data_IF_008787968965
#
_entry.id   IF_008787968965
#
_cell.length_a   1.000
_cell.length_b   1.000
_cell.length_c   1.000
_cell.angle_alpha   90.00
_cell.angle_beta   90.00
_cell.angle_gamma   90.00
#
_symmetry.space_group_name_H-M   'P 1'
#
loop_
_entity.id
_entity.type
_entity.pdbx_description
1 polymer ?
#
# COMPACT_ATOMS: atom_id res chain seq x y z
N UNK A 1 -11.84 -22.79 13.63
CA UNK A 1 -11.45 -21.50 14.53
C UNK A 1 -11.48 -20.30 13.91
N UNK A 2 -12.18 -19.46 14.10
CA UNK A 2 -12.36 -18.00 13.33
C UNK A 2 -11.42 -17.21 13.41
N UNK A 3 -10.33 -16.84 12.58
CA UNK A 3 -9.89 -15.69 12.39
C UNK A 3 -10.33 -14.40 11.84
N UNK A 4 -9.68 -13.44 12.63
CA UNK A 4 -10.35 -12.02 12.57
C UNK A 4 -10.00 -11.09 11.89
N UNK A 5 -11.08 -10.78 10.99
CA UNK A 5 -10.56 -9.82 9.42
C UNK A 5 -10.57 -8.57 10.04
N UNK A 6 -9.13 -7.71 9.95
CA UNK A 6 -9.04 -6.52 10.17
C UNK A 6 -9.16 -5.61 8.83
N UNK A 7 -10.34 -5.29 8.73
CA UNK A 7 -10.65 -4.11 7.84
C UNK A 7 -9.87 -2.77 8.57
N UNK A 8 -8.69 -2.74 8.38
CA UNK A 8 -8.52 -0.74 9.05
C UNK A 8 -9.18 0.27 7.84
N UNK A 9 -9.68 0.89 8.01
CA UNK A 9 -10.38 1.56 7.39
C UNK A 9 -9.79 3.26 8.10
N UNK A 10 -9.25 3.93 7.84
CA UNK A 10 -8.65 5.21 8.30
C UNK A 10 -9.24 5.62 8.75
N UNK A 11 -9.63 6.41 9.89
CA UNK A 11 -10.23 7.84 10.33
C UNK A 11 -9.45 8.55 10.61
N UNK A 12 -9.99 9.82 9.59
CA UNK A 12 -9.06 10.81 9.55
C UNK A 12 -8.66 12.26 10.34
N UNK A 13 -8.76 11.72 12.07
CA UNK A 13 -8.80 12.18 13.17
C UNK A 13 -8.09 12.08 14.40
N UNK A 14 -6.85 11.30 14.00
CA UNK A 14 -6.13 10.86 15.39
C UNK A 14 -4.42 11.43 15.14
N UNK A 15 -3.77 12.10 15.82
CA UNK A 15 -2.31 12.01 15.83
C UNK A 15 -2.08 10.68 17.06
N UNK A 16 -0.68 10.32 15.91
CA UNK A 16 0.07 9.17 17.38
C UNK A 16 -0.07 7.63 16.56
N UNK A 17 0.86 6.83 16.13
CA UNK A 17 0.82 5.86 15.02
C UNK A 17 -0.04 6.18 13.78
N UNK A 18 1.12 5.94 12.33
CA UNK A 18 0.70 6.16 11.78
C UNK A 18 0.50 4.63 10.56
N UNK A 19 -0.66 4.18 10.95
CA UNK A 19 -0.50 2.94 10.80
C UNK A 19 0.06 2.58 8.79
N UNK A 20 0.47 3.26 8.12
CA UNK A 20 0.83 3.26 6.65
C UNK A 20 2.47 3.10 7.14
N UNK A 21 3.10 3.89 8.07
CA UNK A 21 4.37 3.41 8.13
C UNK A 21 4.80 2.44 8.59
N UNK A 22 3.90 1.55 10.02
CA UNK A 22 3.89 0.59 10.34
C UNK A 22 3.94 -0.82 9.02
N UNK A 23 2.92 -0.45 8.27
CA UNK A 23 2.78 -1.20 7.05
C UNK A 23 4.68 -1.41 6.44
N UNK A 24 5.04 -0.23 5.72
CA UNK A 24 5.83 -0.31 5.16
C UNK A 24 7.75 -0.74 6.02
N UNK A 25 7.91 -0.57 7.35
CA UNK A 25 8.28 -1.35 8.60
C UNK A 25 8.71 -2.78 8.06
N UNK A 26 7.07 -3.32 7.97
CA UNK A 26 6.98 -4.69 7.96
C UNK A 26 6.85 -5.56 6.50
N UNK A 27 6.66 -4.66 5.47
CA UNK A 27 7.06 -5.17 4.16
C UNK A 27 8.32 -5.95 3.61
N UNK A 28 8.20 -6.96 3.28
CA UNK A 28 9.36 -7.78 2.37
C UNK A 28 10.20 -7.12 1.62
N UNK A 29 11.30 -6.92 0.72
CA UNK A 29 11.37 -6.36 -0.49
C UNK A 29 11.18 -7.45 -1.62
N UNK A 30 11.05 -6.81 -2.37
CA UNK A 30 10.67 -7.39 -3.86
C UNK A 30 8.46 -7.40 -3.60
N UNK A 31 8.00 -7.58 -2.09
CA UNK A 31 6.45 -7.90 -2.57
C UNK A 31 5.48 -6.89 -3.11
N UNK A 32 4.99 -7.50 -3.87
CA UNK A 32 3.90 -6.61 -4.91
C UNK A 32 2.73 -5.60 -4.01
N UNK A 33 2.76 -4.37 -4.36
CA UNK A 33 1.93 -3.89 -3.61
C UNK A 33 1.03 -2.68 -4.49
N UNK A 34 -0.09 -2.21 -4.20
CA UNK A 34 -0.78 -1.17 -4.77
C UNK A 34 -0.97 -0.58 -3.63
N UNK A 35 -1.04 0.97 -4.02
CA UNK A 35 -0.87 2.45 -3.55
C UNK A 35 -1.58 3.16 -3.72
N UNK A 36 -2.46 4.11 -3.12
CA UNK A 36 -3.08 5.47 -3.33
C UNK A 36 -2.18 6.15 -2.54
N UNK A 37 -2.02 7.55 -3.44
CA UNK A 37 -1.41 8.71 -2.94
C UNK A 37 -2.87 9.60 -2.46
N UNK A 38 -2.35 11.16 -2.10
CA UNK A 38 -3.27 11.90 -1.50
C UNK A 38 -3.32 12.99 -2.81
N UNK A 39 -2.58 12.47 -4.02
CA UNK A 39 -2.96 13.54 -5.37
C UNK A 39 -4.24 12.38 -6.51
N UNK A 40 -4.58 11.46 -5.73
CA UNK A 40 -5.25 10.37 -6.75
C UNK A 40 -4.39 9.71 -7.34
N UNK A 41 -3.22 9.39 -7.40
CA UNK A 41 -2.21 8.67 -7.92
C UNK A 41 -2.11 7.67 -7.67
N UNK A 42 -2.45 5.93 -8.18
CA UNK A 42 -2.52 4.89 -7.78
C UNK A 42 -1.48 4.43 -8.79
N UNK A 43 -0.46 3.43 -7.95
CA UNK A 43 0.39 2.59 -7.88
C UNK A 43 0.57 1.53 -8.39
N UNK A 44 0.58 0.40 -8.92
CA UNK A 44 1.32 -0.81 -8.85
C UNK A 44 2.51 -0.87 -8.33
N UNK A 45 3.22 -1.40 -7.83
CA UNK A 45 4.38 -1.45 -7.29
C UNK A 45 5.03 -2.31 -6.44
N UNK A 46 6.53 -2.98 -6.98
CA UNK A 46 6.96 -3.85 -6.26
C UNK A 46 8.15 -2.58 -5.04
N UNK A 47 7.51 -3.55 -3.78
CA UNK A 47 8.59 -2.62 -2.57
C UNK A 47 9.61 -2.82 -2.67
N UNK A 48 11.05 -2.08 -2.81
CA UNK A 48 12.46 -2.41 -2.29
C UNK A 48 12.86 -2.23 -1.08
N UNK A 49 12.72 -1.11 -0.73
CA UNK A 49 13.02 -0.63 0.93
C UNK A 49 12.11 0.52 1.42
N UNK A 50 12.47 0.65 2.98
CA UNK A 50 11.63 1.88 3.24
C UNK A 50 12.68 2.77 4.29
N UNK A 51 13.05 3.89 4.05
CA UNK A 51 14.08 4.58 3.94
C UNK A 51 13.67 5.72 5.82
N UNK A 52 13.84 4.60 6.69
CA UNK A 52 13.39 5.41 7.94
C UNK A 52 13.75 6.80 8.52
N UNK A 53 14.72 6.91 7.59
CA UNK A 53 15.51 8.24 7.94
C UNK A 53 14.89 9.28 7.40
N UNK A 54 14.24 9.34 5.99
CA UNK A 54 13.44 10.16 5.14
C UNK A 54 12.03 9.83 5.04
N UNK A 55 11.52 8.84 5.78
CA UNK A 55 10.19 8.09 6.08
C UNK A 55 9.66 8.19 4.88
N UNK A 56 10.23 7.59 3.48
CA UNK A 56 10.21 7.33 2.30
C UNK A 56 10.12 6.05 2.01
N UNK A 57 9.22 5.71 1.24
CA UNK A 57 9.13 4.10 0.53
C UNK A 57 9.60 4.09 -0.71
N UNK A 58 10.20 2.80 -0.95
CA UNK A 58 11.22 3.50 -2.48
C UNK A 58 10.74 2.19 -3.10
N UNK A 59 9.94 2.17 -4.20
CA UNK A 59 9.33 1.19 -5.41
C UNK A 59 9.54 1.16 -6.40
N UNK A 60 9.64 0.20 -6.77
CA UNK A 60 9.73 -0.65 -8.36
C UNK A 60 7.99 -0.34 -9.10
N UNK A 61 7.91 0.76 -9.91
CA UNK A 61 6.61 0.51 -10.34
C UNK A 61 6.09 -0.29 -11.47
N UNK A 62 5.21 -1.03 -11.69
CA UNK A 62 5.02 -2.26 -12.68
C UNK A 62 5.13 -1.35 -14.38
N UNK A 63 5.85 -1.87 -15.04
CA UNK A 63 5.64 -1.32 -16.56
C UNK A 63 4.60 -1.28 -16.91
N UNK A 64 3.72 -1.69 -16.61
CA UNK A 64 2.37 -1.56 -17.09
C UNK A 64 1.25 -0.25 -16.99
N UNK A 65 2.31 0.87 -15.82
CA UNK A 65 1.64 2.30 -15.78
C UNK A 65 2.87 2.88 -16.27
N UNK A 66 2.04 4.08 -16.32
CA UNK A 66 2.52 5.38 -16.86
C UNK A 66 3.98 5.38 -16.30
N UNK A 67 4.75 5.63 -14.98
CA UNK A 67 6.25 5.24 -14.70
C UNK A 67 6.76 4.03 -14.94
N UNK A 68 6.52 3.44 -15.44
CA UNK A 68 6.27 1.77 -15.54
C UNK A 68 7.85 1.33 -15.54
N UNK A 69 8.17 0.40 -14.77
CA UNK A 69 9.90 0.23 -15.03
C UNK A 69 10.93 1.21 -14.10
N UNK A 70 10.48 2.50 -13.82
CA UNK A 70 11.12 2.89 -12.91
C UNK A 70 11.15 3.20 -11.13
N UNK A 71 12.45 3.12 -10.96
CA UNK A 71 12.08 3.39 -9.29
C UNK A 71 11.62 5.09 -9.23
N UNK A 72 10.42 5.08 -8.04
CA UNK A 72 9.98 5.91 -7.41
C UNK A 72 10.23 5.85 -6.21
N UNK A 73 10.82 6.80 -5.62
CA UNK A 73 10.69 7.08 -3.75
C UNK A 73 9.01 8.12 -3.67
N UNK A 74 8.24 7.48 -2.46
CA UNK A 74 7.00 8.18 -2.79
C UNK A 74 7.56 8.25 -1.00
N UNK A 75 7.17 9.69 -0.40
CA UNK A 75 7.02 9.63 1.15
C UNK A 75 5.72 9.41 1.61
N UNK A 76 5.58 9.08 3.01
CA UNK A 76 4.62 7.65 3.52
C UNK A 76 3.57 9.12 3.64
N UNK A 77 4.15 9.96 4.35
CA UNK A 77 2.66 10.97 4.33
C UNK A 77 1.88 11.08 3.35
N UNK A 78 2.49 11.43 1.87
CA UNK A 78 1.41 11.32 0.56
C UNK A 78 0.71 9.75 0.54
N UNK A 79 1.11 8.77 1.40
CA UNK A 79 0.75 7.61 0.70
C UNK A 79 -1.11 7.77 2.01
N UNK A 80 -2.33 7.65 1.37
CA UNK A 80 -3.27 7.86 1.98
C UNK A 80 -4.04 5.91 2.10
N UNK A 81 -3.24 5.60 1.04
CA UNK A 81 -3.92 3.68 1.30
C UNK A 81 -2.71 2.78 0.61
N UNK A 82 -2.45 1.91 1.42
CA UNK A 82 -1.54 0.74 0.52
C UNK A 82 -2.05 -0.90 1.08
N UNK A 83 -2.08 -1.62 0.08
CA UNK A 83 -2.27 -3.45 -0.16
C UNK A 83 -1.28 -3.98 -0.55
N UNK A 84 -1.18 -4.59 0.22
CA UNK A 84 -0.36 -6.07 -0.30
C UNK A 84 -0.39 -7.32 -0.75
N UNK A 85 0.37 -8.57 -1.12
CA UNK A 85 -0.12 -9.08 -1.91
C UNK A 85 -1.05 -10.30 -1.40
N UNK A 86 -2.12 -10.35 -0.39
CA UNK A 86 -2.28 -11.09 0.15
C UNK A 86 -3.91 -10.67 0.62
N UNK A 87 -4.58 -10.22 -0.04
CA UNK A 87 -5.95 -9.87 -0.15
C UNK A 87 -6.35 -10.20 -1.68
N UNK A 88 -6.42 -11.17 -2.43
CA UNK A 88 -7.39 -11.90 -3.17
C UNK A 88 -8.86 -11.53 -2.51
N UNK A 89 -9.48 -10.60 -3.00
CA UNK A 89 -10.86 -9.53 -3.35
C UNK A 89 -11.13 -10.53 -4.03
N UNK A 90 -12.12 -11.86 -3.31
CA UNK A 90 -12.94 -12.69 -4.45
C UNK A 90 -14.02 -11.96 -4.22
N UNK A 91 -13.71 -11.29 -5.61
CA UNK A 91 -15.48 -10.66 -5.46
C UNK A 91 -16.63 -11.62 -6.26
N UNK A 92 -16.86 -12.31 -5.31
CA UNK A 92 -18.05 -13.12 -5.52
C UNK A 92 -19.13 -12.23 -5.08
N UNK A 93 -19.42 -11.06 -6.37
CA UNK A 93 -20.76 -10.74 -5.82
C UNK A 93 -21.68 -11.59 -6.38
N UNK A 94 -22.37 -11.65 -5.09
CA UNK A 94 -23.41 -12.55 -4.90
C UNK A 94 -24.76 -11.84 -5.70
N UNK A 95 -24.65 -12.06 -6.96
CA UNK A 95 -26.20 -11.59 -7.57
C UNK A 95 -26.97 -12.36 -7.44
N UNK A 96 -27.96 -12.41 -6.70
CA UNK A 96 -29.17 -13.12 -6.44
C UNK A 96 -30.28 -13.08 -7.35
N UNK A 97 -30.18 -14.38 -7.72
CA UNK A 97 -31.77 -14.84 -8.47
C UNK A 97 -32.33 -16.12 -7.88
#
# INVERSE_FOLDING_TARGET
>A
MGQLYAIIQFDRNKPKDDPIREIFEELEPETEVQLETEDKTFYEAKFQEFDTENEEAKLLVDQFYVDGGEEVNIPVSMVVKVKGPDVQEDDSEDEVE
#
